data_IF_301473138521
#
_entry.id   IF_301473138521
#
_cell.length_a   1.000
_cell.length_b   1.000
_cell.length_c   1.000
_cell.angle_alpha   90.00
_cell.angle_beta   90.00
_cell.angle_gamma   90.00
#
_symmetry.space_group_name_H-M   'P 1'
#
loop_
_entity.id
_entity.type
_entity.pdbx_description
1 polymer ?
#
# COMPACT_ATOMS: atom_id res chain seq x y z
N UNK A 1 -75.66 -64.51 -11.34
CA UNK A 1 -76.20 -65.60 -10.36
C UNK A 1 -75.13 -66.40 -10.92
N UNK A 2 -74.46 -66.83 -9.64
CA UNK A 2 -73.00 -67.30 -9.81
C UNK A 2 -72.22 -67.20 -10.28
N UNK A 3 -70.76 -66.82 -9.51
CA UNK A 3 -69.66 -67.47 -8.98
C UNK A 3 -68.74 -68.45 -8.86
N UNK A 4 -67.50 -68.25 -9.00
CA UNK A 4 -66.49 -69.37 -9.26
C UNK A 4 -65.11 -68.69 -9.49
N UNK A 5 -64.51 -68.01 -8.07
CA UNK A 5 -63.05 -68.52 -7.82
C UNK A 5 -61.74 -68.82 -8.69
N UNK A 6 -60.58 -67.82 -8.34
CA UNK A 6 -59.64 -68.55 -7.47
C UNK A 6 -58.52 -69.23 -8.19
N UNK A 7 -57.53 -69.07 -8.54
CA UNK A 7 -56.26 -68.87 -7.86
C UNK A 7 -55.11 -69.02 -8.74
N UNK A 8 -54.19 -67.83 -8.43
CA UNK A 8 -51.93 -67.81 -8.20
C UNK A 8 -51.70 -68.66 -9.11
N UNK A 9 -50.67 -68.05 -9.52
CA UNK A 9 -49.48 -67.97 -9.98
C UNK A 9 -48.88 -69.62 -10.52
N UNK A 10 -48.10 -69.19 -11.74
CA UNK A 10 -46.59 -70.09 -12.02
C UNK A 10 -45.74 -69.08 -12.96
N UNK A 11 -44.97 -68.43 -12.45
CA UNK A 11 -43.44 -69.07 -13.23
C UNK A 11 -43.15 -68.38 -14.39
N UNK A 12 -42.05 -67.25 -14.05
CA UNK A 12 -40.90 -67.38 -15.07
C UNK A 12 -41.05 -67.20 -16.72
N UNK A 13 -40.71 -66.63 -17.36
CA UNK A 13 -40.03 -66.81 -18.55
C UNK A 13 -40.14 -65.70 -20.03
N UNK A 14 -38.64 -64.95 -19.62
CA UNK A 14 -38.35 -64.18 -20.77
C UNK A 14 -38.87 -63.99 -22.24
N UNK A 15 -39.25 -62.64 -22.32
CA UNK A 15 -38.02 -62.03 -23.80
C UNK A 15 -38.89 -61.81 -24.92
N UNK A 16 -39.40 -60.68 -25.47
CA UNK A 16 -38.92 -60.04 -26.82
C UNK A 16 -39.78 -60.44 -28.17
N UNK A 17 -40.83 -59.48 -28.30
CA UNK A 17 -40.80 -58.79 -29.62
C UNK A 17 -41.93 -57.67 -29.53
N UNK A 18 -41.64 -56.49 -29.35
CA UNK A 18 -42.65 -55.48 -29.98
C UNK A 18 -42.12 -54.54 -30.59
N UNK A 19 -42.10 -54.76 -31.90
CA UNK A 19 -41.37 -53.44 -32.53
C UNK A 19 -42.85 -52.24 -33.11
N UNK A 20 -42.08 -51.07 -32.75
CA UNK A 20 -43.30 -49.77 -33.86
C UNK A 20 -44.15 -48.89 -32.75
N UNK A 21 -43.17 -47.96 -32.48
CA UNK A 21 -43.40 -46.66 -32.32
C UNK A 21 -42.56 -45.33 -31.30
N UNK A 22 -41.46 -45.24 -31.98
CA UNK A 22 -40.91 -44.13 -31.23
C UNK A 22 -39.96 -42.75 -31.81
N UNK A 23 -39.93 -43.17 -33.48
CA UNK A 23 -39.09 -42.71 -34.14
C UNK A 23 -39.79 -40.62 -34.65
N UNK A 24 -40.79 -40.13 -34.36
CA UNK A 24 -41.60 -39.27 -34.89
C UNK A 24 -42.01 -37.75 -33.54
N UNK A 25 -41.32 -38.22 -32.16
CA UNK A 25 -41.86 -37.51 -31.38
C UNK A 25 -39.83 -36.57 -31.11
N UNK A 26 -39.15 -37.49 -31.38
CA UNK A 26 -37.83 -36.60 -30.94
C UNK A 26 -37.05 -35.51 -32.09
N UNK A 27 -37.69 -35.31 -33.29
CA UNK A 27 -37.58 -34.48 -34.65
C UNK A 27 -38.11 -33.13 -34.05
N UNK A 28 -39.27 -32.95 -33.34
CA UNK A 28 -39.61 -31.84 -33.36
C UNK A 28 -39.28 -30.98 -32.29
N UNK A 29 -39.05 -31.42 -31.44
CA UNK A 29 -38.10 -31.29 -29.91
C UNK A 29 -36.79 -30.44 -30.21
N UNK A 30 -36.08 -31.09 -31.21
CA UNK A 30 -34.56 -30.57 -31.89
C UNK A 30 -34.51 -29.07 -33.06
N UNK A 31 -35.84 -29.09 -33.31
CA UNK A 31 -35.89 -27.70 -34.43
C UNK A 31 -36.44 -26.68 -33.72
N UNK A 32 -37.36 -26.78 -32.54
CA UNK A 32 -37.41 -25.38 -31.35
C UNK A 32 -36.23 -25.12 -30.40
N UNK A 33 -35.04 -25.94 -30.43
CA UNK A 33 -33.88 -25.82 -29.34
C UNK A 33 -33.02 -24.77 -30.06
N UNK A 34 -33.09 -25.25 -31.47
CA UNK A 34 -32.02 -24.52 -32.15
C UNK A 34 -32.40 -23.03 -33.12
N UNK A 35 -33.64 -23.00 -32.85
CA UNK A 35 -34.56 -21.68 -33.45
C UNK A 35 -34.21 -20.40 -32.42
N UNK A 36 -33.59 -20.55 -30.74
CA UNK A 36 -34.01 -19.86 -29.88
C UNK A 36 -32.52 -19.07 -29.73
N UNK A 37 -31.10 -19.21 -30.30
CA UNK A 37 -29.78 -18.84 -29.80
C UNK A 37 -29.46 -17.62 -30.78
N UNK A 38 -30.67 -16.97 -31.88
CA UNK A 38 -30.62 -16.10 -32.23
C UNK A 38 -31.55 -14.63 -31.89
N UNK A 39 -31.05 -13.32 -31.34
CA UNK A 39 -31.62 -12.40 -30.99
C UNK A 39 -32.08 -12.76 -29.30
N UNK A 40 -31.40 -12.03 -28.66
CA UNK A 40 -31.72 -10.71 -27.67
C UNK A 40 -30.58 -10.27 -27.49
N UNK A 41 -30.00 -9.52 -27.14
CA UNK A 41 -29.06 -8.30 -26.42
C UNK A 41 -30.09 -7.05 -25.93
N UNK A 42 -30.61 -7.25 -25.05
CA UNK A 42 -30.87 -6.27 -24.08
C UNK A 42 -31.24 -6.65 -22.69
N UNK A 43 -30.52 -6.81 -22.39
CA UNK A 43 -30.77 -6.84 -20.53
C UNK A 43 -30.07 -5.65 -20.19
N UNK A 44 -30.43 -4.56 -19.77
CA UNK A 44 -29.68 -2.98 -19.04
C UNK A 44 -28.96 -4.06 -18.04
N UNK A 45 -29.26 -4.73 -17.40
CA UNK A 45 -28.68 -5.08 -16.73
C UNK A 45 -27.01 -6.22 -16.52
N UNK A 46 -27.44 -7.38 -18.13
CA UNK A 46 -26.23 -7.89 -18.13
C UNK A 46 -25.30 -7.02 -18.95
N UNK A 47 -25.37 -5.80 -19.67
CA UNK A 47 -24.15 -5.09 -20.34
C UNK A 47 -23.46 -3.88 -19.05
N UNK A 48 -24.39 -3.79 -17.89
CA UNK A 48 -23.90 -2.89 -16.76
C UNK A 48 -23.12 -3.61 -16.65
N UNK A 49 -23.15 -5.21 -15.92
CA UNK A 49 -22.34 -5.96 -15.36
C UNK A 49 -21.21 -6.41 -16.05
N UNK A 50 -21.50 -6.47 -17.42
CA UNK A 50 -20.31 -6.28 -18.28
C UNK A 50 -19.01 -5.37 -18.50
N UNK A 51 -19.91 -3.97 -18.25
CA UNK A 51 -19.01 -3.16 -18.07
C UNK A 51 -18.34 -2.96 -16.84
N UNK A 52 -19.29 -3.02 -16.21
CA UNK A 52 -18.28 -3.78 -14.48
C UNK A 52 -16.87 -4.32 -14.28
N UNK A 53 -16.79 -4.87 -15.17
CA UNK A 53 -15.78 -5.77 -14.85
C UNK A 53 -14.58 -5.77 -15.82
N UNK A 54 -14.74 -4.70 -17.36
CA UNK A 54 -13.66 -4.82 -18.08
C UNK A 54 -12.81 -3.87 -17.13
N UNK A 55 -11.82 -4.00 -17.27
CA UNK A 55 -10.12 -3.15 -16.63
C UNK A 55 -10.00 -1.91 -17.66
N UNK A 56 -10.12 -1.37 -16.96
CA UNK A 56 -9.74 0.18 -17.70
C UNK A 56 -7.98 0.22 -17.63
N UNK A 57 -7.50 0.53 -19.08
CA UNK A 57 -5.86 1.20 -19.03
C UNK A 57 -5.62 2.37 -19.10
N UNK A 58 -4.57 2.81 -18.77
CA UNK A 58 -4.13 3.99 -18.45
C UNK A 58 -4.93 5.37 -19.07
N UNK A 59 -5.14 5.21 -20.56
CA UNK A 59 -5.62 6.05 -21.68
C UNK A 59 -7.18 6.12 -21.13
N UNK A 60 -8.09 4.66 -21.04
CA UNK A 60 -9.18 4.71 -20.69
C UNK A 60 -9.53 5.48 -19.55
N UNK A 61 -8.44 4.97 -18.58
CA UNK A 61 -9.03 5.97 -17.39
C UNK A 61 -8.90 7.14 -16.71
N UNK A 62 -8.03 7.74 -17.80
CA UNK A 62 -7.62 9.40 -17.73
C UNK A 62 -8.90 10.25 -18.18
N UNK A 63 -9.17 8.98 -19.57
CA UNK A 63 -10.78 9.87 -20.15
C UNK A 63 -11.59 9.72 -19.53
N UNK A 64 -12.14 8.95 -18.85
CA UNK A 64 -12.91 8.12 -17.47
C UNK A 64 -12.96 9.49 -16.62
N UNK A 65 -11.89 10.24 -15.90
CA UNK A 65 -11.59 10.65 -14.89
C UNK A 65 -12.12 12.12 -15.93
N UNK A 66 -11.61 12.60 -16.41
CA UNK A 66 -11.74 13.71 -17.54
C UNK A 66 -13.30 13.45 -18.04
N UNK A 67 -13.98 12.67 -17.98
CA UNK A 67 -15.72 12.25 -18.26
C UNK A 67 -16.28 12.64 -17.17
N UNK A 68 -15.98 12.23 -15.92
CA UNK A 68 -16.52 12.79 -14.68
C UNK A 68 -16.15 13.80 -14.23
N UNK A 69 -15.34 14.47 -14.35
CA UNK A 69 -15.34 15.67 -13.97
C UNK A 69 -15.93 16.85 -14.84
N UNK A 70 -15.94 16.72 -16.45
CA UNK A 70 -16.77 17.73 -17.09
C UNK A 70 -18.08 16.92 -16.63
N UNK A 71 -18.96 16.01 -16.17
CA UNK A 71 -20.55 16.07 -15.56
C UNK A 71 -20.11 16.83 -14.50
N UNK A 72 -19.22 17.06 -13.44
CA UNK A 72 -19.09 17.20 -12.08
C UNK A 72 -19.46 18.79 -11.90
N UNK A 73 -18.50 19.51 -13.00
CA UNK A 73 -18.32 20.47 -13.47
C UNK A 73 -19.77 21.28 -13.86
N UNK A 74 -20.81 20.47 -14.86
CA UNK A 74 -21.66 20.78 -15.62
C UNK A 74 -23.20 20.68 -14.43
N UNK A 75 -23.04 19.87 -13.18
CA UNK A 75 -24.22 19.32 -12.05
C UNK A 75 -23.55 20.52 -10.76
N UNK A 76 -22.68 21.30 -10.88
CA UNK A 76 -22.39 22.17 -9.93
C UNK A 76 -21.37 21.44 -8.53
N UNK A 77 -20.91 20.87 -8.99
CA UNK A 77 -19.74 19.69 -7.83
C UNK A 77 -18.41 20.40 -8.34
N UNK A 78 -17.74 20.94 -8.24
CA UNK A 78 -17.01 21.87 -8.25
C UNK A 78 -15.41 20.86 -7.56
N UNK A 79 -15.86 20.55 -5.97
CA UNK A 79 -14.72 19.89 -5.63
C UNK A 79 -14.36 18.38 -5.98
N UNK A 80 -15.53 17.84 -6.41
CA UNK A 80 -15.49 16.30 -7.31
C UNK A 80 -14.61 16.75 -8.60
N UNK A 81 -15.48 17.15 -9.34
CA UNK A 81 -14.27 17.88 -10.95
C UNK A 81 -13.29 18.38 -10.88
N UNK A 82 -13.04 18.77 -9.43
CA UNK A 82 -11.20 19.09 -8.86
C UNK A 82 -10.92 17.21 -8.60
N UNK A 83 -11.34 16.40 -7.94
CA UNK A 83 -10.82 15.65 -7.47
C UNK A 83 -10.51 14.56 -8.56
N UNK A 84 -11.56 15.08 -9.64
CA UNK A 84 -11.20 13.53 -11.00
C UNK A 84 -10.24 13.96 -11.46
N UNK A 85 -9.92 15.48 -11.53
CA UNK A 85 -8.84 16.32 -12.33
C UNK A 85 -7.59 15.76 -11.87
N UNK A 86 -7.42 15.85 -11.13
CA UNK A 86 -6.14 16.03 -9.77
C UNK A 86 -5.71 14.43 -9.56
N UNK A 87 -6.86 13.40 -9.19
CA UNK A 87 -6.21 11.66 -8.89
C UNK A 87 -5.07 11.64 -9.96
N UNK A 88 -4.84 12.00 -10.99
CA UNK A 88 -4.01 11.16 -11.13
C UNK A 88 -2.40 12.44 -11.17
N UNK A 89 -1.28 11.85 -10.56
CA UNK A 89 -0.02 12.90 -10.65
C UNK A 89 0.50 13.08 -11.84
N UNK A 90 0.96 14.12 -11.52
CA UNK A 90 1.68 14.65 -12.76
C UNK A 90 2.97 13.96 -13.31
N UNK A 91 3.60 13.30 -14.66
CA UNK A 91 4.72 12.41 -14.49
C UNK A 91 5.98 13.89 -14.42
N UNK A 92 6.25 13.76 -13.45
CA UNK A 92 7.73 14.74 -13.22
C UNK A 92 9.27 13.79 -13.28
N UNK A 93 10.09 14.47 -14.17
CA UNK A 93 11.39 13.63 -14.61
C UNK A 93 12.32 13.83 -13.62
N UNK A 94 11.81 14.54 -12.45
CA UNK A 94 13.00 15.28 -11.60
C UNK A 94 12.59 14.17 -10.30
N UNK A 95 11.66 13.92 -10.06
CA UNK A 95 11.17 13.04 -9.04
C UNK A 95 10.33 11.47 -9.28
N UNK A 96 10.58 10.78 -7.97
CA UNK A 96 9.85 9.57 -8.10
C UNK A 96 8.18 10.02 -7.52
N UNK A 97 7.54 9.09 -8.29
CA UNK A 97 6.06 8.87 -7.18
C UNK A 97 5.90 7.49 -6.54
N UNK A 98 5.40 7.87 -5.28
CA UNK A 98 5.09 6.34 -4.60
C UNK A 98 3.83 6.52 -3.75
N UNK A 99 2.80 5.55 -3.41
CA UNK A 99 1.59 5.48 -3.40
C UNK A 99 1.65 5.15 -1.86
N UNK A 100 0.43 5.66 -1.47
CA UNK A 100 -0.10 4.78 -0.25
C UNK A 100 -1.70 4.58 -0.36
N UNK A 101 -2.25 3.08 -0.08
CA UNK A 101 -3.89 3.42 0.12
C UNK A 101 -4.79 4.28 0.77
N UNK A 102 -5.76 4.52 0.36
CA UNK A 102 -6.61 6.06 0.45
C UNK A 102 -7.62 5.11 0.80
N UNK A 103 -7.98 5.12 2.13
CA UNK A 103 -9.19 4.71 2.68
C UNK A 103 -10.63 5.55 2.26
N UNK A 104 -11.27 4.99 1.41
CA UNK A 104 -12.36 4.81 1.12
C UNK A 104 -13.46 5.31 1.92
N UNK A 105 -13.66 5.77 3.17
CA UNK A 105 -14.67 5.41 4.15
C UNK A 105 -15.23 6.95 4.19
N UNK A 106 -14.93 8.08 3.72
CA UNK A 106 -15.53 8.93 3.85
C UNK A 106 -16.97 9.35 2.86
N UNK A 107 -17.30 8.18 1.99
CA UNK A 107 -17.95 8.79 0.78
C UNK A 107 -19.64 8.36 0.85
N UNK A 108 -19.68 7.88 2.51
CA UNK A 108 -21.26 7.13 3.10
C UNK A 108 -22.21 7.70 3.73
N UNK A 109 -21.87 9.22 3.84
CA UNK A 109 -22.37 9.76 4.84
C UNK A 109 -23.48 11.08 4.50
N UNK A 110 -23.73 11.47 3.20
CA UNK A 110 -24.14 12.18 2.50
C UNK A 110 -25.69 12.13 1.18
N UNK A 111 -26.58 12.52 1.88
CA UNK A 111 -27.96 12.46 1.74
C UNK A 111 -28.29 13.24 -0.19
N UNK A 112 -27.27 13.49 -0.69
CA UNK A 112 -27.25 13.86 -2.35
C UNK A 112 -26.85 12.95 -3.60
N UNK A 113 -28.03 12.65 -3.79
CA UNK A 113 -27.97 11.65 -5.17
C UNK A 113 -26.92 11.69 -5.92
N UNK A 114 -26.77 12.94 -6.27
CA UNK A 114 -25.52 13.41 -7.40
C UNK A 114 -24.25 13.01 -6.97
N UNK A 115 -23.73 13.47 -5.69
CA UNK A 115 -22.56 13.33 -5.18
C UNK A 115 -22.52 11.64 -5.23
N UNK A 116 -23.46 10.80 -4.57
CA UNK A 116 -23.34 9.18 -4.08
C UNK A 116 -23.19 8.71 -5.63
N UNK A 117 -24.06 9.36 -6.87
CA UNK A 117 -23.61 9.16 -7.98
C UNK A 117 -21.57 8.86 -8.34
N UNK A 118 -21.52 10.34 -7.65
CA UNK A 118 -20.00 10.27 -8.62
C UNK A 118 -19.09 9.67 -7.35
N UNK A 119 -19.38 9.90 -6.26
CA UNK A 119 -18.70 8.68 -5.86
C UNK A 119 -18.72 6.99 -6.11
N UNK A 120 -20.01 6.49 -6.44
CA UNK A 120 -19.51 5.21 -7.24
C UNK A 120 -19.26 5.01 -8.28
N UNK A 121 -19.34 6.22 -9.30
CA UNK A 121 -18.70 5.89 -10.66
C UNK A 121 -17.12 6.30 -10.32
N UNK A 122 -16.66 7.08 -9.51
CA UNK A 122 -15.21 7.46 -9.30
C UNK A 122 -14.65 5.77 -8.90
N UNK A 123 -15.34 5.56 -7.74
CA UNK A 123 -14.86 4.39 -7.47
C UNK A 123 -14.58 2.99 -8.32
N UNK A 124 -15.74 3.26 -8.91
CA UNK A 124 -15.95 1.63 -9.86
C UNK A 124 -14.67 1.84 -10.94
N UNK A 125 -14.13 3.47 -11.55
CA UNK A 125 -13.61 3.58 -12.73
C UNK A 125 -11.94 3.20 -11.69
N UNK A 126 -11.80 3.86 -10.65
CA UNK A 126 -10.50 3.26 -10.00
C UNK A 126 -10.40 1.81 -9.83
N UNK A 127 -11.31 0.82 -9.23
CA UNK A 127 -11.22 -0.51 -9.35
C UNK A 127 -10.68 -1.17 -10.56
N UNK A 128 -11.28 -0.50 -11.06
CA UNK A 128 -11.46 -1.06 -12.78
C UNK A 128 -9.81 -0.75 -13.34
N UNK A 129 -9.63 0.45 -13.08
CA UNK A 129 -7.93 0.76 -13.51
C UNK A 129 -7.17 -0.06 -12.33
N UNK A 130 -7.17 -0.31 -10.84
CA UNK A 130 -6.64 -1.39 -9.61
C UNK A 130 -6.75 -2.33 -10.78
N UNK A 131 -7.64 -3.12 -11.61
CA UNK A 131 -7.23 -4.42 -12.05
C UNK A 131 -6.55 -4.53 -12.83
N UNK A 132 -6.17 -3.35 -14.44
CA UNK A 132 -5.23 -3.31 -15.17
C UNK A 132 -3.97 -2.78 -14.16
N UNK A 133 -3.61 -2.49 -13.39
CA UNK A 133 -2.48 -1.91 -12.72
C UNK A 133 -1.61 -3.82 -12.36
N UNK A 134 -2.67 -4.20 -11.52
CA UNK A 134 -2.44 -5.84 -11.21
C UNK A 134 -1.83 -6.60 -12.12
N UNK A 135 -2.47 -6.44 -13.38
CA UNK A 135 -2.22 -7.31 -14.47
C UNK A 135 -0.69 -6.69 -15.08
N UNK A 136 -0.36 -5.49 -14.83
CA UNK A 136 0.91 -5.09 -15.37
C UNK A 136 1.56 -5.54 -13.54
N UNK A 137 1.39 -5.64 -13.04
CA UNK A 137 2.47 -5.69 -12.25
C UNK A 137 2.49 -7.48 -11.77
N UNK A 138 2.09 -8.23 -12.15
CA UNK A 138 2.04 -9.29 -12.43
C UNK A 138 3.27 -9.51 -13.46
N UNK A 139 3.05 -8.90 -14.70
CA UNK A 139 3.79 -9.08 -15.93
C UNK A 139 5.30 -8.60 -15.94
N UNK A 140 5.11 -7.32 -15.47
CA UNK A 140 6.64 -6.92 -14.45
C UNK A 140 7.68 -7.64 -13.59
N UNK A 141 6.24 -8.27 -12.87
CA UNK A 141 7.02 -9.52 -11.62
C UNK A 141 7.85 -10.68 -12.46
N UNK A 142 7.03 -11.42 -13.57
CA UNK A 142 6.89 -12.00 -14.01
C UNK A 142 8.68 -11.57 -15.72
N UNK A 143 9.06 -10.82 -15.81
CA UNK A 143 9.62 -10.40 -16.70
C UNK A 143 11.27 -9.66 -15.44
N UNK A 144 10.65 -9.75 -14.27
CA UNK A 144 11.87 -9.90 -13.41
C UNK A 144 11.97 -8.39 -12.56
N UNK A 145 10.90 -7.73 -13.37
CA UNK A 145 11.48 -5.84 -12.70
C UNK A 145 10.29 -6.14 -11.53
N UNK A 146 10.92 -6.78 -10.18
CA UNK A 146 10.25 -6.38 -9.16
C UNK A 146 9.92 -5.57 -8.66
N UNK A 147 10.80 -4.51 -8.39
CA UNK A 147 10.95 -2.77 -8.29
C UNK A 147 10.00 -2.03 -8.58
N UNK A 148 9.60 -1.88 -9.94
CA UNK A 148 8.37 -1.80 -10.48
C UNK A 148 7.49 -2.09 -9.92
N UNK A 149 7.29 -3.57 -10.39
CA UNK A 149 5.81 -4.68 -9.87
C UNK A 149 5.60 -3.96 -8.74
N UNK A 150 6.57 -4.03 -7.88
CA UNK A 150 6.24 -3.85 -6.10
C UNK A 150 5.15 -2.37 -5.72
N UNK A 151 6.17 -1.31 -6.76
CA UNK A 151 5.58 0.05 -6.70
C UNK A 151 4.55 0.18 -7.47
N UNK A 152 3.54 -0.86 -8.20
CA UNK A 152 2.26 -0.46 -9.30
C UNK A 152 1.64 -1.13 -8.24
N UNK A 153 2.13 -2.09 -7.38
CA UNK A 153 1.39 -2.79 -6.25
C UNK A 153 1.02 -1.88 -5.01
N UNK A 154 1.50 -1.04 -5.00
CA UNK A 154 1.00 -0.03 -3.69
C UNK A 154 0.23 0.99 -5.13
N UNK A 155 0.33 1.57 -6.12
CA UNK A 155 -0.80 1.69 -7.09
C UNK A 155 -2.13 1.13 -6.98
N UNK A 156 -1.93 0.01 -6.92
CA UNK A 156 -3.30 -0.88 -7.36
C UNK A 156 -3.85 -0.82 -6.08
N UNK A 157 -3.63 -0.76 -4.53
CA UNK A 157 -4.08 -0.37 -3.22
C UNK A 157 -3.96 1.22 -3.15
N UNK A 158 -3.89 2.38 -3.53
CA UNK A 158 -4.35 3.49 -3.90
C UNK A 158 -5.59 3.75 -4.72
N UNK A 159 -5.84 2.96 -5.32
CA UNK A 159 -6.65 3.06 -6.33
C UNK A 159 -7.87 1.81 -5.86
N UNK A 160 -7.62 0.83 -5.57
CA UNK A 160 -8.36 0.06 -4.81
C UNK A 160 -7.99 -0.47 -3.52
N UNK A 161 -8.21 0.16 -2.32
CA UNK A 161 -7.07 -0.21 -0.57
C UNK A 161 -8.22 -1.51 -0.17
N UNK A 162 -8.92 -1.91 -0.69
CA UNK A 162 -10.13 -3.19 -0.26
C UNK A 162 -9.00 -4.71 -1.29
N UNK A 163 -8.65 -3.92 -2.38
CA UNK A 163 -7.79 -4.92 -3.25
C UNK A 163 -7.47 -6.38 -2.84
N UNK A 164 -7.94 -7.76 -2.83
CA UNK A 164 -7.17 -8.49 -1.66
C UNK A 164 -6.30 -9.35 -2.02
N UNK A 165 -5.95 -9.25 -3.14
CA UNK A 165 -4.70 -10.42 -3.79
C UNK A 165 -3.67 -8.96 -3.16
N UNK A 166 -3.49 -7.73 -3.92
CA UNK A 166 -2.55 -7.07 -3.27
C UNK A 166 -2.43 -6.95 -1.80
N UNK A 167 -3.55 -6.69 -1.01
CA UNK A 167 -3.37 -6.74 0.68
C UNK A 167 -2.90 -8.09 0.68
N UNK A 168 -2.93 -8.80 0.75
CA UNK A 168 -2.35 -10.65 0.99
C UNK A 168 -0.86 -10.16 0.40
N UNK A 169 -0.50 -9.88 -0.49
CA UNK A 169 0.83 -9.79 -1.28
C UNK A 169 1.93 -8.86 0.00
N UNK A 170 1.08 -7.81 0.39
CA UNK A 170 1.72 -6.38 0.75
C UNK A 170 1.82 -6.70 2.51
N UNK A 171 0.28 -7.49 2.84
CA UNK A 171 0.45 -8.03 4.42
C UNK A 171 -0.06 -6.67 5.43
N UNK A 172 1.09 -6.65 6.37
CA UNK A 172 0.59 -5.65 7.20
C UNK A 172 0.97 -4.24 6.78
N UNK A 173 1.92 -4.49 5.62
CA UNK A 173 2.36 -2.98 5.11
C UNK A 173 1.24 -2.62 4.31
N UNK A 174 0.22 -2.79 3.68
CA UNK A 174 -1.31 -2.35 2.99
C UNK A 174 -2.07 -1.61 4.39
N UNK A 175 -1.31 -1.64 5.48
CA UNK A 175 -2.48 -0.67 6.42
C UNK A 175 -1.57 0.32 7.06
N UNK A 176 -0.17 0.43 6.32
CA UNK A 176 0.69 1.91 7.04
C UNK A 176 -0.06 2.77 7.18
N UNK A 177 -0.95 3.66 6.26
CA UNK A 177 -1.65 4.88 6.25
C UNK A 177 -2.47 4.72 7.48
N UNK A 178 -3.22 3.42 8.22
CA UNK A 178 -4.42 3.39 8.99
C UNK A 178 -3.92 2.35 10.25
N UNK A 179 -2.97 2.45 10.63
CA UNK A 179 -2.17 1.67 11.24
C UNK A 179 -3.17 2.42 12.79
N UNK A 180 -2.89 1.20 13.53
CA UNK A 180 -3.53 1.51 15.45
C UNK A 180 -2.34 1.25 16.29
N UNK A 181 -1.25 1.92 16.49
CA UNK A 181 -0.55 2.07 17.34
C UNK A 181 -0.70 0.56 19.19
N UNK A 182 -0.06 -0.26 19.43
CA UNK A 182 -0.98 -0.66 20.59
C UNK A 182 -0.04 -0.50 21.72
N UNK A 183 -0.67 -0.34 22.97
CA UNK A 183 -0.08 -0.62 24.28
C UNK A 183 0.68 -1.94 24.67
N UNK A 184 2.11 -1.54 25.03
CA UNK A 184 2.78 -2.61 25.71
C UNK A 184 3.42 -2.37 26.92
N UNK A 185 2.96 -3.74 27.72
CA UNK A 185 3.65 -3.57 29.11
C UNK A 185 5.19 -3.29 29.57
N UNK A 186 5.39 -2.53 30.19
CA UNK A 186 6.50 -2.42 30.39
C UNK A 186 7.22 -3.46 31.80
N UNK A 187 8.30 -4.02 31.61
CA UNK A 187 8.76 -4.98 32.43
C UNK A 187 9.95 -5.08 33.03
N UNK A 188 11.00 -4.00 32.06
CA UNK A 188 12.12 -3.94 32.35
C UNK A 188 12.58 -2.34 32.41
N UNK A 189 13.28 -1.77 33.09
CA UNK A 189 14.36 -0.64 32.57
C UNK A 189 14.26 -0.50 31.18
N UNK A 190 14.58 0.57 30.45
CA UNK A 190 15.09 1.25 29.03
C UNK A 190 16.92 1.47 29.65
N UNK A 191 17.55 0.55 29.59
CA UNK A 191 18.67 0.94 30.13
C UNK A 191 19.46 1.83 29.01
N UNK A 192 19.00 1.82 27.36
CA UNK A 192 20.04 2.81 26.75
C UNK A 192 19.97 4.50 27.27
N UNK A 193 18.68 4.58 27.75
CA UNK A 193 18.46 5.97 28.59
C UNK A 193 18.53 6.23 29.92
N UNK A 194 18.58 5.29 30.38
CA UNK A 194 18.31 4.67 32.09
C UNK A 194 16.95 4.68 32.41
N UNK A 195 15.92 4.85 31.90
CA UNK A 195 14.65 4.79 31.75
C UNK A 195 13.82 3.82 33.48
N UNK A 196 14.09 3.82 34.35
CA UNK A 196 13.28 2.83 35.01
C UNK A 196 11.91 2.09 35.00
N UNK A 197 11.33 0.70 35.41
CA UNK A 197 10.18 0.40 35.14
C UNK A 197 9.36 1.52 35.44
N UNK A 198 7.74 1.65 34.73
CA UNK A 198 7.00 2.45 34.94
C UNK A 198 6.97 3.97 35.35
N UNK A 199 8.27 4.49 34.85
CA UNK A 199 8.64 5.67 34.04
C UNK A 199 8.26 6.01 33.00
N UNK A 200 7.97 4.89 31.42
CA UNK A 200 7.94 5.25 30.36
C UNK A 200 6.89 4.30 29.57
N UNK A 201 6.10 4.88 28.90
CA UNK A 201 5.18 3.95 28.24
C UNK A 201 6.32 2.92 27.02
N UNK A 202 5.52 2.12 26.68
CA UNK A 202 6.19 1.11 25.38
C UNK A 202 4.68 1.11 24.17
N UNK A 203 5.03 2.13 22.86
CA UNK A 203 4.37 1.45 21.85
C UNK A 203 4.85 0.69 20.88
N UNK A 204 3.43 -0.15 20.40
CA UNK A 204 4.06 -0.94 19.62
C UNK A 204 2.89 -0.75 17.87
N UNK A 205 3.57 -0.44 16.72
CA UNK A 205 2.97 -0.67 15.28
C UNK A 205 3.67 -1.93 15.12
N UNK A 206 3.43 -2.50 13.79
CA UNK A 206 4.01 -3.52 12.71
C UNK A 206 5.49 -3.74 12.72
N UNK A 207 5.76 -2.39 12.13
CA UNK A 207 7.36 -2.69 12.44
C UNK A 207 8.28 -1.41 13.06
N UNK A 208 7.45 -0.86 13.91
CA UNK A 208 8.37 -0.52 15.50
C UNK A 208 7.69 -0.51 16.69
N UNK A 209 8.95 -0.40 17.42
CA UNK A 209 8.37 -0.27 19.06
C UNK A 209 8.67 1.13 19.24
N UNK A 210 8.11 1.49 20.17
CA UNK A 210 8.23 2.95 20.66
C UNK A 210 8.63 3.29 22.41
N UNK A 211 9.50 3.37 22.80
CA UNK A 211 9.83 3.41 24.06
C UNK A 211 9.57 5.27 24.61
N UNK A 212 8.51 6.10 25.47
CA UNK A 212 8.01 7.03 25.22
C UNK A 212 7.93 7.78 26.39
N UNK A 213 7.97 9.16 26.81
CA UNK A 213 7.51 9.96 27.89
C UNK A 213 6.90 11.15 27.36
N UNK A 214 6.58 11.19 26.17
CA UNK A 214 5.88 11.78 25.63
C UNK A 214 4.58 11.86 25.76
N UNK A 215 3.56 12.89 25.31
CA UNK A 215 2.31 12.69 25.40
C UNK A 215 1.49 11.56 24.43
N UNK A 216 0.14 11.34 24.85
CA UNK A 216 -0.14 9.76 23.48
C UNK A 216 -0.13 10.50 21.97
N UNK A 217 -1.07 12.19 22.74
CA UNK A 217 -1.44 12.73 21.12
C UNK A 217 0.38 12.82 20.25
N UNK A 218 1.52 13.33 20.82
CA UNK A 218 2.71 13.03 20.25
C UNK A 218 3.34 11.76 19.89
N UNK A 219 3.13 10.47 20.63
CA UNK A 219 3.47 9.43 20.56
C UNK A 219 2.62 8.82 18.98
N UNK A 220 1.42 9.21 19.11
CA UNK A 220 0.26 8.28 18.28
C UNK A 220 0.70 9.29 16.93
N UNK A 221 1.04 10.80 16.93
CA UNK A 221 1.43 10.64 15.97
C UNK A 221 2.51 10.70 15.01
N UNK A 222 3.90 10.33 16.28
CA UNK A 222 4.75 9.72 15.40
C UNK A 222 4.86 8.27 14.95
N UNK A 223 3.98 7.22 15.62
CA UNK A 223 3.87 5.90 15.71
C UNK A 223 3.12 5.89 14.08
N UNK A 224 2.44 7.01 13.62
CA UNK A 224 1.93 6.80 12.33
C UNK A 224 2.71 7.58 11.18
N UNK A 225 3.59 8.72 11.44
CA UNK A 225 4.44 8.81 10.46
C UNK A 225 5.69 8.05 10.60
N UNK A 226 6.13 6.74 11.31
CA UNK A 226 6.96 6.31 11.31
C UNK A 226 6.65 5.11 9.92
N UNK A 227 5.31 4.73 10.39
CA UNK A 227 4.78 3.44 9.54
C UNK A 227 4.49 3.59 7.66
N UNK A 228 4.33 5.46 7.89
CA UNK A 228 3.80 5.81 6.67
C UNK A 228 5.33 5.54 5.78
N UNK A 229 6.44 6.36 6.55
CA UNK A 229 7.76 6.29 6.37
C UNK A 229 8.32 5.14 5.70
N UNK A 230 8.16 3.88 6.64
CA UNK A 230 8.42 2.89 5.98
C UNK A 230 7.65 2.06 5.08
N UNK A 231 6.51 2.45 4.90
CA UNK A 231 6.28 2.53 3.51
C UNK A 231 6.47 2.70 2.40
N UNK A 232 6.54 4.03 2.13
CA UNK A 232 7.33 5.16 1.22
C UNK A 232 8.80 4.66 1.04
N UNK A 233 9.42 4.06 2.23
CA UNK A 233 10.99 3.75 2.21
C UNK A 233 11.12 2.32 0.97
N UNK A 234 10.25 1.84 1.75
CA UNK A 234 10.33 0.00 1.14
C UNK A 234 9.89 0.49 -0.26
N UNK A 235 9.17 1.02 -1.03
CA UNK A 235 8.61 1.22 -2.42
C UNK A 235 9.87 2.02 -3.23
N UNK A 236 10.72 2.97 -2.30
CA UNK A 236 11.70 3.21 -2.92
C UNK A 236 12.94 2.69 -3.30
N UNK A 237 13.19 1.50 -2.22
CA UNK A 237 14.50 1.15 -1.64
C UNK A 237 14.57 -0.36 -2.39
N UNK A 238 13.16 -0.95 -2.54
CA UNK A 238 13.22 -2.81 -2.73
C UNK A 238 14.21 -3.35 -2.93
N UNK A 239 15.09 -2.96 -4.03
CA UNK A 239 16.27 -3.75 -4.31
C UNK A 239 17.30 -4.33 -3.14
N UNK A 240 16.93 -3.05 -2.29
CA UNK A 240 18.37 -3.30 -1.06
C UNK A 240 17.75 -4.34 -0.08
N UNK A 241 16.71 -4.05 0.71
CA UNK A 241 15.77 -4.88 1.28
C UNK A 241 14.89 -6.27 1.20
N UNK A 242 14.23 -6.35 -0.43
CA UNK A 242 13.91 -7.66 -0.59
C UNK A 242 15.17 -8.54 -1.46
N UNK A 243 14.54 -9.90 -0.81
CA UNK A 243 15.25 -10.86 -1.88
C UNK A 243 14.83 -11.14 -3.18
N UNK A 244 15.77 -11.47 -4.02
CA UNK A 244 15.17 -11.22 -5.25
C UNK A 244 14.39 -12.68 -5.55
N UNK A 245 13.51 -12.34 -6.35
CA UNK A 245 12.03 -13.47 -6.21
C UNK A 245 11.22 -13.17 -4.96
N UNK A 246 10.87 -12.30 -4.19
CA UNK A 246 10.64 -12.32 -2.64
C UNK A 246 9.07 -12.32 -3.77
N UNK A 247 8.70 -11.26 -4.39
CA UNK A 247 7.59 -10.67 -4.53
C UNK A 247 6.90 -11.64 -5.58
N UNK A 248 7.47 -12.20 -6.40
CA UNK A 248 6.96 -13.66 -7.36
C UNK A 248 7.00 -14.52 -6.23
N UNK A 249 7.32 -14.88 -5.23
CA UNK A 249 6.72 -16.04 -4.53
C UNK A 249 6.02 -15.76 -3.62
N UNK A 250 5.80 -14.71 -3.52
CA UNK A 250 4.55 -13.77 -2.64
C UNK A 250 3.34 -13.96 -3.14
N UNK A 251 3.60 -13.28 -4.56
CA UNK A 251 2.39 -13.39 -5.52
C UNK A 251 2.11 -14.70 -5.88
N UNK A 252 2.77 -15.57 -6.08
CA UNK A 252 2.56 -17.37 -6.15
C UNK A 252 1.75 -17.72 -4.62
N UNK A 253 1.15 -17.20 -3.42
CA UNK A 253 0.60 -18.05 -2.57
C UNK A 253 1.89 -17.96 -1.60
N UNK A 254 3.06 -17.21 -1.16
CA UNK A 254 3.95 -17.58 -0.68
C UNK A 254 3.54 -16.92 0.66
N UNK A 255 4.16 -17.82 1.88
CA UNK A 255 3.47 -17.16 3.23
C UNK A 255 4.81 -16.38 4.01
N UNK A 256 5.75 -15.71 3.26
CA UNK A 256 7.19 -15.45 3.75
C UNK A 256 6.73 -14.37 4.00
N UNK A 257 7.39 -13.90 5.43
CA UNK A 257 6.78 -12.43 5.84
C UNK A 257 7.68 -11.20 4.99
N UNK A 258 7.65 -10.07 4.64
CA UNK A 258 8.12 -8.81 4.44
C UNK A 258 9.33 -8.30 5.16
N UNK A 259 8.14 -8.43 6.73
CA UNK A 259 8.88 -7.77 8.07
C UNK A 259 9.47 -8.88 8.68
N UNK A 260 10.80 -8.22 8.87
CA UNK A 260 11.96 -8.87 9.73
C UNK A 260 11.78 -9.40 11.14
N UNK A 261 12.06 -10.32 11.70
CA UNK A 261 11.55 -10.82 12.94
C UNK A 261 12.14 -9.43 14.28
N UNK A 262 12.91 -8.62 13.85
CA UNK A 262 13.26 -7.93 15.16
C UNK A 262 12.22 -6.25 13.99
N UNK A 263 11.52 -5.72 15.62
CA UNK A 263 10.82 -4.56 14.96
C UNK A 263 12.02 -2.99 15.83
N UNK A 264 11.79 -2.34 14.22
CA UNK A 264 13.14 -1.33 14.48
C UNK A 264 12.68 -0.31 16.42
N UNK A 265 13.40 -0.15 16.82
CA UNK A 265 13.52 1.01 18.04
C UNK A 265 13.40 2.54 17.89
N UNK A 266 12.50 3.13 18.37
CA UNK A 266 12.59 4.34 18.57
C UNK A 266 12.62 4.78 19.86
N UNK A 267 13.26 6.05 20.61
CA UNK A 267 12.69 6.49 21.95
C UNK A 267 12.22 7.65 21.37
N UNK A 268 11.66 8.23 21.91
CA UNK A 268 10.69 9.51 22.11
C UNK A 268 10.90 10.42 23.58
N UNK A 269 11.41 10.84 23.60
CA UNK A 269 11.48 11.89 25.21
C UNK A 269 10.61 12.82 24.79
N UNK A 270 10.03 13.19 26.65
CA UNK A 270 8.70 14.19 26.52
C UNK A 270 9.56 15.75 25.82
N UNK A 271 10.32 16.04 26.11
CA UNK A 271 10.62 17.59 25.26
C UNK A 271 12.29 17.31 25.20
N UNK A 272 12.88 18.42 24.71
CA UNK A 272 14.20 18.92 24.47
C UNK A 272 14.96 19.05 25.25
N UNK A 273 14.91 19.25 26.87
CA UNK A 273 15.44 18.83 27.97
C UNK A 273 15.69 17.85 27.74
N UNK A 274 14.99 17.07 28.42
CA UNK A 274 15.55 15.24 28.54
C UNK A 274 16.16 14.48 27.90
N UNK A 275 15.90 14.83 25.89
CA UNK A 275 16.67 14.28 25.31
C UNK A 275 18.16 14.82 25.37
N UNK A 276 18.59 15.85 25.42
CA UNK A 276 19.68 17.01 25.94
C UNK A 276 20.57 15.84 27.20
N UNK A 277 19.67 15.90 28.21
CA UNK A 277 19.98 14.91 29.78
C UNK A 277 20.30 13.50 29.19
N UNK A 278 19.50 13.33 28.69
CA UNK A 278 19.95 11.85 27.98
C UNK A 278 21.16 11.27 27.81
N UNK A 279 21.01 12.25 26.41
CA UNK A 279 22.10 12.07 25.24
C UNK A 279 23.62 13.46 25.40
N UNK A 280 23.80 14.13 25.87
CA UNK A 280 24.49 15.29 25.70
C UNK A 280 25.86 14.70 26.59
N UNK A 281 25.92 13.93 26.69
CA UNK A 281 27.38 13.29 27.77
C UNK A 281 27.93 12.16 26.51
N UNK A 282 27.26 12.05 25.66
CA UNK A 282 28.14 10.41 24.62
C UNK A 282 27.86 11.56 23.54
N UNK A 283 27.32 12.23 22.77
CA UNK A 283 27.21 12.78 21.39
C UNK A 283 27.81 14.30 21.43
N UNK A 284 28.79 14.44 21.05
CA UNK A 284 29.34 15.83 20.34
C UNK A 284 28.28 16.60 19.10
N UNK A 285 27.47 17.47 19.54
CA UNK A 285 26.03 18.26 18.40
C UNK A 285 25.00 17.82 18.95
N UNK A 286 24.90 17.18 19.54
CA UNK A 286 23.54 16.67 20.02
C UNK A 286 22.01 17.82 20.13
N UNK A 287 23.16 18.87 20.77
CA UNK A 287 22.60 20.33 20.86
C UNK A 287 21.96 21.00 19.77
N UNK A 288 22.40 20.52 18.69
CA UNK A 288 21.98 21.76 17.14
C UNK A 288 20.68 20.29 16.69
N UNK A 289 20.90 19.07 16.72
CA UNK A 289 19.90 18.24 16.16
C UNK A 289 18.36 18.42 17.02
N UNK A 290 17.19 17.88 16.40
CA UNK A 290 16.26 17.08 16.85
C UNK A 290 15.80 15.61 16.95
N UNK A 291 17.21 15.58 16.84
CA UNK A 291 16.98 13.76 16.10
C UNK A 291 18.30 13.13 16.04
N UNK A 292 18.15 11.87 16.71
CA UNK A 292 19.87 11.34 16.01
C UNK A 292 19.02 9.30 15.87
N UNK A 293 20.21 9.09 14.80
CA UNK A 293 20.40 7.38 14.70
C UNK A 293 21.88 6.94 15.61
N UNK A 294 20.98 6.22 16.65
CA UNK A 294 22.86 5.37 17.41
C UNK A 294 22.80 3.88 16.89
N UNK A 295 23.58 3.57 15.92
CA UNK A 295 24.05 2.89 15.27
C UNK A 295 24.28 1.24 16.74
N UNK A 296 25.02 1.77 17.18
CA UNK A 296 25.68 1.00 18.37
C UNK A 296 24.11 0.52 19.23
N UNK A 297 23.44 1.11 19.91
CA UNK A 297 22.15 0.86 20.51
C UNK A 297 21.17 0.53 19.33
N UNK A 298 20.97 0.75 18.23
CA UNK A 298 20.31 0.25 17.09
C UNK A 298 19.02 0.69 17.45
N UNK A 299 18.58 2.30 17.29
CA UNK A 299 18.03 2.85 17.92
C UNK A 299 17.88 4.44 16.85
N UNK A 300 16.70 5.22 17.08
CA UNK A 300 16.47 6.38 16.95
C UNK A 300 15.80 7.17 18.21
N UNK A 301 16.70 8.39 18.27
CA UNK A 301 15.94 9.16 19.41
C UNK A 301 15.32 10.20 18.84
N UNK A 302 14.48 10.84 19.33
CA UNK A 302 13.51 11.96 19.02
C UNK A 302 13.16 12.97 20.15
N UNK A 303 12.55 14.33 20.31
CA UNK A 303 11.67 14.77 21.06
C UNK A 303 10.47 15.36 20.08
N UNK A 304 9.51 16.00 20.47
CA UNK A 304 8.40 16.48 20.09
C UNK A 304 9.12 17.98 19.43
N UNK A 305 9.21 18.18 18.36
CA UNK A 305 9.38 19.74 17.79
C UNK A 305 8.91 19.85 16.54
N UNK A 306 8.78 21.13 16.13
CA UNK A 306 7.98 21.81 14.80
C UNK A 306 8.77 21.12 13.69
N UNK A 307 10.41 21.70 13.78
CA UNK A 307 11.16 20.96 12.80
C UNK A 307 11.70 19.19 12.44
N UNK A 308 11.08 18.32 13.25
CA UNK A 308 11.09 17.21 13.32
C UNK A 308 11.06 16.52 11.74
N UNK A 309 10.41 16.87 11.52
CA UNK A 309 9.95 15.84 9.98
C UNK A 309 11.32 15.76 9.01
N UNK A 310 11.85 16.96 8.47
CA UNK A 310 12.77 16.47 8.11
C UNK A 310 14.29 15.92 8.65
N UNK A 311 14.50 15.96 9.91
CA UNK A 311 15.55 15.32 10.75
C UNK A 311 14.65 13.90 10.96
N UNK A 312 13.86 13.81 11.14
CA UNK A 312 13.14 11.96 11.29
C UNK A 312 13.22 11.32 10.08
N UNK A 313 13.33 11.89 8.57
CA UNK A 313 13.09 10.91 7.07
C UNK A 313 14.70 11.20 7.57
N UNK A 314 15.41 12.19 7.97
CA UNK A 314 17.13 11.53 7.22
C UNK A 314 17.64 10.34 9.00
N UNK A 315 17.00 10.40 10.02
CA UNK A 315 18.30 9.69 11.08
C UNK A 315 17.06 8.35 10.61
N UNK A 316 15.73 8.06 10.67
CA UNK A 316 15.28 6.72 10.25
C UNK A 316 15.64 6.32 8.93
N UNK A 317 16.10 7.20 7.70
CA UNK A 317 16.93 6.46 6.87
C UNK A 317 17.94 5.73 6.59
N UNK A 318 18.85 6.19 7.80
CA UNK A 318 19.95 5.52 8.38
C UNK A 318 19.84 4.23 9.25
N UNK A 319 19.22 4.51 10.16
CA UNK A 319 18.22 3.41 10.70
C UNK A 319 17.30 2.05 9.63
N UNK A 320 17.15 2.65 8.54
CA UNK A 320 16.53 1.21 7.82
C UNK A 320 17.68 1.00 6.84
N UNK A 321 18.57 1.67 6.17
CA UNK A 321 19.76 1.44 5.68
C UNK A 321 20.44 0.22 6.53
N UNK A 322 20.69 0.64 7.88
CA UNK A 322 21.06 -0.41 8.85
C UNK A 322 20.45 -1.62 9.16
N UNK A 323 19.69 -1.46 9.64
CA UNK A 323 19.17 -2.25 10.07
C UNK A 323 17.97 -3.05 9.16
N UNK A 324 16.96 -2.63 8.03
CA UNK A 324 16.15 -3.09 7.31
C UNK A 324 17.05 -3.38 5.82
N UNK A 325 17.52 -3.28 5.51
CA UNK A 325 18.41 -3.67 4.11
C UNK A 325 19.52 -4.81 4.87
N UNK A 326 19.56 -6.09 3.33
CA UNK A 326 21.05 -6.64 3.55
C UNK A 326 22.40 -6.25 3.01
N UNK A 327 22.20 -5.01 3.46
CA UNK A 327 23.70 -4.31 2.96
C UNK A 327 24.25 -4.23 4.57
N UNK A 328 25.19 -5.51 4.53
CA UNK A 328 25.96 -5.39 5.45
C UNK A 328 27.08 -4.58 6.03
N UNK A 329 27.39 -3.41 4.86
CA UNK A 329 28.50 -2.89 4.82
C UNK A 329 28.15 -1.35 5.14
N UNK A 330 26.91 -1.09 5.27
CA UNK A 330 26.06 0.26 6.49
C UNK A 330 26.57 -0.09 7.45
N UNK A 331 26.66 -1.32 8.48
CA UNK A 331 26.86 -0.92 9.78
C UNK A 331 27.99 -0.68 10.16
N UNK A 332 29.36 -0.70 9.23
CA UNK A 332 30.62 -0.34 9.14
C UNK A 332 30.60 1.00 8.99
N UNK A 333 30.05 1.74 8.36
CA UNK A 333 30.13 2.97 7.46
C UNK A 333 31.31 4.17 8.29
N UNK A 334 31.11 4.19 9.84
CA UNK A 334 31.59 5.18 9.84
C UNK A 334 33.22 4.80 9.98
N UNK A 335 33.45 3.45 9.10
CA UNK A 335 35.21 3.20 9.14
C UNK A 335 35.54 3.56 6.97
N UNK A 336 34.72 3.86 6.36
CA UNK A 336 35.06 3.63 5.20
C UNK A 336 34.75 4.89 4.40
N UNK A 337 34.92 4.68 3.38
CA UNK A 337 35.08 5.82 2.08
C UNK A 337 33.39 6.36 1.66
N UNK A 338 32.67 5.34 2.01
CA UNK A 338 30.88 5.28 1.59
C UNK A 338 30.28 6.21 2.49
N UNK A 339 30.59 6.75 3.05
CA UNK A 339 30.04 7.80 4.42
C UNK A 339 29.14 9.03 3.39
N UNK A 340 29.43 9.61 2.34
CA UNK A 340 28.76 10.29 1.58
C UNK A 340 27.48 9.62 0.66
N UNK A 341 27.95 8.23 0.48
CA UNK A 341 26.48 7.86 -0.01
C UNK A 341 25.49 7.75 0.70
N UNK A 342 25.50 7.21 1.83
CA UNK A 342 24.61 6.70 2.91
C UNK A 342 24.33 8.65 3.70
N UNK A 343 24.76 9.84 3.65
CA UNK A 343 24.10 10.59 3.92
C UNK A 343 23.86 11.49 2.95
N UNK A 344 24.27 10.80 1.59
CA UNK A 344 23.42 11.48 0.01
C UNK A 344 21.99 11.29 0.05
N UNK A 345 22.25 9.52 0.56
CA UNK A 345 20.72 8.55 0.72
C UNK A 345 19.70 9.61 1.72
N UNK A 346 20.32 9.86 2.86
CA UNK A 346 19.19 10.38 3.93
C UNK A 346 18.86 11.85 3.31
N UNK A 347 19.75 12.20 2.98
CA UNK A 347 19.16 14.25 2.35
C UNK A 347 18.37 13.85 1.11
N UNK A 348 18.37 13.05 0.51
CA UNK A 348 18.12 12.34 -0.58
C UNK A 348 16.18 12.32 0.14
N UNK A 349 16.28 11.51 1.24
CA UNK A 349 14.63 11.23 1.24
C UNK A 349 14.03 12.47 2.20
N UNK A 350 14.77 13.10 2.63
CA UNK A 350 14.44 14.73 2.77
C UNK A 350 13.42 15.11 1.78
N UNK A 351 13.83 15.40 0.70
CA UNK A 351 12.72 15.68 -0.52
C UNK A 351 11.34 15.61 0.21
N UNK A 352 11.29 13.89 0.32
CA UNK A 352 9.85 12.95 0.50
C UNK A 352 8.69 14.10 0.92
N UNK A 353 7.65 14.20 0.56
CA UNK A 353 6.19 15.27 0.61
C UNK A 353 5.16 14.00 0.20
N UNK A 354 4.13 14.46 0.44
CA UNK A 354 2.71 14.32 0.39
C UNK A 354 2.18 15.27 -1.15
N UNK A 355 2.19 14.69 -2.40
CA UNK A 355 1.83 15.22 -3.55
C UNK A 355 0.62 16.25 -3.33
N UNK A 356 0.71 17.59 -3.54
CA UNK A 356 -0.36 17.91 -3.15
C UNK A 356 -2.08 18.17 -3.84
N UNK A 357 -1.53 17.57 -5.10
CA UNK A 357 -2.80 17.69 -5.83
C UNK A 357 -3.74 16.01 -6.07
N UNK A 358 -3.04 15.37 -5.47
CA UNK A 358 -3.02 13.72 -5.54
C UNK A 358 -3.18 12.89 -4.87
N UNK A 359 -3.70 12.98 -3.51
CA UNK A 359 -4.43 12.14 -2.24
C UNK A 359 -3.73 10.93 -2.57
N UNK A 360 -3.16 10.42 -1.38
CA UNK A 360 -2.54 9.27 -1.23
C UNK A 360 -0.96 8.71 -2.12
N UNK A 361 -0.66 10.06 -3.03
CA UNK A 361 0.41 10.36 -3.90
C UNK A 361 1.68 10.84 -2.86
N UNK A 362 3.01 10.45 -3.03
CA UNK A 362 4.35 11.47 -2.63
C UNK A 362 5.63 11.26 -3.17
N UNK A 363 5.85 12.44 -3.41
CA UNK A 363 7.06 12.40 -4.72
C UNK A 363 8.52 12.51 -3.56
N UNK A 364 9.16 11.75 -3.97
CA UNK A 364 10.66 11.25 -3.43
C UNK A 364 11.90 12.19 -4.53
N UNK A 365 12.15 13.33 -4.46
CA UNK A 365 13.60 14.04 -5.28
C UNK A 365 13.06 15.19 -5.04
N UNK A 366 13.15 15.49 -6.99
CA UNK A 366 12.71 17.10 -7.41
C UNK A 366 13.54 18.26 -6.87
N UNK A 367 13.59 19.45 -7.67
CA UNK A 367 14.26 20.74 -7.62
C UNK A 367 14.23 21.31 -6.34
N UNK A 368 12.82 20.66 -5.43
CA UNK A 368 12.05 21.69 -4.63
C UNK A 368 13.36 21.63 -2.77
N UNK A 369 13.82 20.70 -2.93
CA UNK A 369 14.39 20.42 -1.76
C UNK A 369 15.94 20.58 -1.55
N UNK A 370 15.76 21.58 -0.23
CA UNK A 370 16.34 22.61 0.35
C UNK A 370 17.96 21.67 0.16
N UNK A 371 17.69 21.09 0.98
CA UNK A 371 19.35 20.32 1.25
C UNK A 371 19.93 19.94 0.32
N UNK A 372 19.61 19.09 -0.84
CA UNK A 372 19.65 18.60 -2.24
C UNK A 372 19.96 19.94 -2.79
N UNK A 373 19.63 21.05 -2.88
CA UNK A 373 20.17 22.35 -4.31
C UNK A 373 21.41 22.62 -3.15
N UNK A 374 21.53 22.79 -1.89
CA UNK A 374 22.97 22.88 -1.37
C UNK A 374 23.91 22.15 -1.60
N UNK A 375 23.50 20.97 -1.23
CA UNK A 375 24.51 19.72 -2.22
C UNK A 375 24.30 19.81 -3.42
N UNK A 376 23.54 19.98 -4.34
CA UNK A 376 23.76 20.19 -6.13
C UNK A 376 24.70 21.76 -5.84
N UNK A 377 24.42 22.47 -5.40
CA UNK A 377 24.99 23.83 -5.47
C UNK A 377 26.56 23.49 -4.92
N UNK A 378 27.04 23.56 -3.64
CA UNK A 378 28.67 22.43 -3.87
C UNK A 378 29.45 21.36 -4.59
N UNK A 379 28.70 20.84 -5.28
CA UNK A 379 29.03 20.01 -6.03
C UNK A 379 29.44 20.71 -7.27
N UNK A 380 28.80 21.58 -7.91
CA UNK A 380 29.21 22.06 -8.97
C UNK A 380 29.84 23.37 -9.05
N UNK A 381 30.11 24.31 -7.82
CA UNK A 381 30.60 25.10 -7.56
C UNK A 381 32.17 24.96 -6.50
N UNK A 382 32.08 24.06 -5.73
CA UNK A 382 33.21 23.55 -4.61
C UNK A 382 33.97 22.39 -5.23
N UNK A 383 33.28 21.44 -6.22
CA UNK A 383 33.73 20.21 -6.17
C UNK A 383 33.34 19.43 -5.22
N UNK A 384 32.63 19.54 -4.54
CA UNK A 384 32.32 18.65 -2.86
C UNK A 384 30.94 18.71 -2.42
N UNK A 385 31.05 17.68 -2.68
CA UNK A 385 29.58 16.49 -2.63
C UNK A 385 28.45 16.13 -1.90
N UNK A 386 29.01 16.20 -0.63
CA UNK A 386 28.27 16.79 0.98
C UNK A 386 29.11 17.14 1.98
#
# INVERSE_FOLDING_TARGET
MQVGTVNLRAIYGAMSNVVRCKKWAVAVIWMCLLASQWFFPCCPQALRAQTETQPLDQIGFVAELQRLSDICARIGLPLQAQQAQSWQPRDGRDYLTLFLPVDEAHAAAESHTQLANFNASFALAKKRFAKHLYEQCVRLAEQGDEGEAYRVLWQVLRNDSTHPEARRILGTLATASSVRPQNRRVLRPLEVVGWPVGSYQVIETPNFVISTRASSRETIALASKLEVFYALWTQAMYPLWADAGALQRRMAGGKALWQRERKLQVVLFKNRLEYLEALGVGESNIEVSVGYYNPTAKSSFFYPDEGLEATLIHELTHQLLAEATNFEAISTAGKTQEYWLVEGIAIYFESMRPYPAAEGCWTLGGNYAKRIQTARYRAVRDGFWI
#
